data_IF_296362261948
#
_entry.id   IF_296362261948
#
_cell.length_a   1.000
_cell.length_b   1.000
_cell.length_c   1.000
_cell.angle_alpha   90.00
_cell.angle_beta   90.00
_cell.angle_gamma   90.00
#
_symmetry.space_group_name_H-M   'P 1'
#
loop_
_entity.id
_entity.type
_entity.pdbx_description
1 polymer ?
#
# COMPACT_ATOMS: atom_id res chain seq x y z
N UNK A 1 27.56 8.44 -3.33
CA UNK A 1 26.05 8.46 -2.54
C UNK A 1 25.14 9.58 -3.58
N UNK A 2 24.06 8.68 -3.36
CA UNK A 2 23.05 9.42 -3.98
C UNK A 2 23.27 9.44 -5.67
N UNK A 3 23.36 8.90 -6.40
CA UNK A 3 23.88 8.51 -7.32
C UNK A 3 23.10 9.04 -8.21
N UNK A 4 21.67 8.71 -8.55
CA UNK A 4 20.58 9.59 -9.60
C UNK A 4 20.28 11.02 -8.56
N UNK A 5 20.17 11.16 -7.76
CA UNK A 5 20.15 12.77 -7.38
C UNK A 5 18.59 12.45 -6.41
N UNK A 6 17.98 12.00 -6.60
CA UNK A 6 16.62 11.44 -5.91
C UNK A 6 16.64 10.19 -5.07
N UNK A 7 17.19 9.69 -4.76
CA UNK A 7 17.79 9.01 -3.23
C UNK A 7 18.96 9.12 -2.69
N UNK A 8 18.79 10.31 -1.50
CA UNK A 8 20.02 11.16 -1.01
C UNK A 8 20.51 9.98 0.10
N UNK A 9 19.86 8.95 0.75
CA UNK A 9 20.14 7.86 1.87
C UNK A 9 20.48 6.15 1.11
N UNK A 10 20.65 6.75 -0.17
CA UNK A 10 21.42 5.88 -1.13
C UNK A 10 23.32 6.06 -1.70
N UNK A 11 24.06 4.83 -2.06
CA UNK A 11 25.34 4.80 -2.74
C UNK A 11 25.26 3.39 -3.52
N UNK A 12 26.13 3.79 -4.54
CA UNK A 12 26.71 2.64 -5.65
C UNK A 12 28.24 2.88 -5.29
N UNK A 13 28.25 1.43 -5.02
CA UNK A 13 29.73 1.20 -5.10
C UNK A 13 30.16 0.07 -6.63
N UNK A 14 31.03 0.62 -7.10
CA UNK A 14 31.54 0.00 -8.66
C UNK A 14 32.70 -0.91 -7.77
N UNK A 15 33.38 -2.02 -7.96
CA UNK A 15 34.60 -2.99 -7.74
C UNK A 15 35.02 -3.84 -8.68
N UNK A 16 36.19 -4.18 -8.66
CA UNK A 16 36.60 -5.45 -9.05
C UNK A 16 37.35 -6.37 -8.73
N UNK A 17 37.31 -7.49 -8.75
CA UNK A 17 38.48 -8.68 -8.11
C UNK A 17 38.75 -9.36 -8.54
N UNK A 18 39.83 -10.06 -8.49
CA UNK A 18 40.69 -10.66 -9.44
C UNK A 18 40.83 -12.07 -9.65
N UNK A 19 39.02 -12.75 -8.73
CA UNK A 19 38.93 -14.03 -8.16
C UNK A 19 37.20 -13.54 -8.87
N UNK A 20 36.23 -14.21 -9.12
CA UNK A 20 34.86 -14.45 -9.17
C UNK A 20 34.74 -14.43 -7.93
N UNK A 21 33.53 -14.27 -7.21
CA UNK A 21 32.92 -14.21 -6.25
C UNK A 21 31.56 -13.31 -5.93
N UNK A 22 31.17 -12.74 -4.55
CA UNK A 22 30.03 -12.68 -4.49
C UNK A 22 30.03 -11.60 -3.35
N UNK A 23 29.10 -11.01 -3.53
CA UNK A 23 29.07 -9.39 -1.60
C UNK A 23 28.31 -9.29 -0.63
N UNK A 24 28.56 -9.63 -0.08
CA UNK A 24 27.81 -8.86 1.54
C UNK A 24 27.89 -7.42 1.89
N UNK A 25 26.90 -6.48 2.42
CA UNK A 25 26.91 -5.78 2.53
C UNK A 25 26.23 -5.38 4.39
N UNK A 26 27.18 -4.42 5.50
CA UNK A 26 26.18 -4.48 6.25
C UNK A 26 26.67 -2.92 6.10
N UNK A 27 25.45 -2.06 6.22
CA UNK A 27 25.50 -0.12 6.62
C UNK A 27 24.88 -0.56 8.18
N UNK A 28 26.10 0.07 9.44
CA UNK A 28 26.44 -0.08 10.14
C UNK A 28 25.08 0.61 11.45
N UNK A 29 24.71 0.42 12.35
CA UNK A 29 23.97 0.95 13.06
C UNK A 29 24.76 2.41 13.51
N UNK A 30 23.52 3.24 13.51
CA UNK A 30 24.11 4.64 14.23
C UNK A 30 24.35 4.45 15.84
N UNK A 31 25.22 5.03 16.44
CA UNK A 31 25.21 5.14 18.15
C UNK A 31 25.34 3.63 18.64
N UNK A 32 24.44 3.44 19.90
CA UNK A 32 23.77 2.09 20.65
C UNK A 32 22.76 2.28 20.71
N UNK A 33 22.83 0.97 19.99
CA UNK A 33 21.53 0.43 19.66
C UNK A 33 20.67 0.81 18.03
N UNK A 34 21.51 1.21 17.45
CA UNK A 34 21.31 1.45 16.25
C UNK A 34 21.32 0.12 15.22
N UNK A 35 20.04 0.50 14.21
CA UNK A 35 19.67 -1.05 13.79
C UNK A 35 20.83 -1.29 12.54
N UNK A 36 21.40 -2.14 12.19
CA UNK A 36 22.19 -2.37 10.82
C UNK A 36 21.41 -2.67 10.07
N UNK A 37 21.99 -2.91 8.76
CA UNK A 37 21.29 -3.58 7.48
C UNK A 37 22.40 -3.90 7.01
N UNK A 38 21.72 -5.19 6.22
CA UNK A 38 22.49 -5.90 6.21
C UNK A 38 21.88 -6.94 4.48
N UNK A 39 22.76 -7.25 3.46
CA UNK A 39 22.44 -8.35 2.43
C UNK A 39 23.44 -8.80 2.18
N UNK A 40 23.46 -10.17 1.55
CA UNK A 40 24.18 -11.27 0.90
C UNK A 40 23.75 -11.20 -0.53
N UNK A 41 24.05 -10.23 -1.83
CA UNK A 41 23.97 -10.27 -3.31
C UNK A 41 24.13 -11.87 -3.60
N UNK A 42 23.19 -12.41 -4.35
CA UNK A 42 23.41 -13.65 -4.86
C UNK A 42 24.39 -13.48 -6.74
N UNK A 43 24.78 -12.70 -7.26
CA UNK A 43 25.45 -12.29 -8.48
C UNK A 43 27.07 -12.73 -8.21
N UNK A 44 27.71 -13.56 -8.67
CA UNK A 44 28.77 -14.30 -8.90
C UNK A 44 29.44 -13.53 -9.96
N UNK A 45 30.80 -12.91 -9.87
CA UNK A 45 31.02 -11.69 -10.51
C UNK A 45 32.99 -11.63 -10.39
N UNK A 46 33.66 -10.94 -11.50
CA UNK A 46 34.34 -10.49 -10.81
C UNK A 46 34.08 -8.81 -10.95
N UNK A 47 33.60 -8.37 -11.49
CA UNK A 47 32.91 -6.59 -11.98
C UNK A 47 31.45 -6.82 -10.75
N UNK A 48 31.75 -6.02 -9.96
CA UNK A 48 30.40 -5.80 -9.22
C UNK A 48 29.70 -4.44 -9.18
N UNK A 49 28.30 -4.25 -9.13
CA UNK A 49 27.59 -2.71 -8.84
C UNK A 49 27.06 -2.88 -7.89
N UNK A 50 27.56 -2.80 -6.65
CA UNK A 50 26.68 -2.82 -5.21
C UNK A 50 25.92 -1.82 -4.40
N UNK A 51 24.46 -1.87 -4.93
CA UNK A 51 23.76 -0.82 -4.22
C UNK A 51 23.64 -0.71 -2.86
N UNK A 52 24.04 0.29 -2.19
CA UNK A 52 24.08 0.64 -0.53
C UNK A 52 23.17 1.44 -0.20
N UNK A 53 22.00 0.64 0.38
CA UNK A 53 20.79 1.29 0.60
C UNK A 53 20.80 1.49 2.58
N UNK A 54 19.89 2.05 2.91
CA UNK A 54 19.67 2.17 4.15
C UNK A 54 20.91 2.73 4.98
N UNK A 55 21.53 4.06 4.46
CA UNK A 55 21.97 5.06 5.01
C UNK A 55 21.45 6.07 5.87
N UNK A 56 22.25 6.40 7.06
CA UNK A 56 21.55 7.33 8.00
C UNK A 56 21.25 8.71 7.11
N UNK A 57 20.44 9.67 7.65
CA UNK A 57 20.67 11.33 6.85
C UNK A 57 21.94 12.09 7.80
N UNK A 58 22.25 13.15 7.25
CA UNK A 58 23.51 13.71 7.75
C UNK A 58 24.62 13.51 8.74
N UNK A 59 25.09 12.12 8.09
CA UNK A 59 26.04 10.97 8.74
C UNK A 59 26.95 10.40 8.32
N UNK A 60 27.98 10.44 8.98
CA UNK A 60 28.81 9.33 8.36
C UNK A 60 28.95 7.96 8.40
N UNK A 61 28.16 7.31 7.54
CA UNK A 61 28.02 6.18 7.45
C UNK A 61 29.32 4.99 7.19
N UNK A 62 29.28 4.20 8.31
CA UNK A 62 30.11 2.90 8.21
C UNK A 62 29.01 1.59 7.51
N UNK A 63 29.59 1.34 6.06
CA UNK A 63 29.20 0.25 5.22
C UNK A 63 30.31 -0.98 5.32
N UNK A 64 30.28 -1.86 5.95
CA UNK A 64 31.35 -2.73 5.47
C UNK A 64 30.92 -3.36 4.04
N UNK A 65 32.20 -4.00 3.24
CA UNK A 65 31.74 -4.96 2.23
C UNK A 65 32.82 -5.98 2.64
N UNK A 66 31.74 -7.22 2.74
CA UNK A 66 32.30 -8.72 2.51
C UNK A 66 32.74 -9.33 1.20
N UNK A 67 33.77 -9.65 0.98
CA UNK A 67 33.70 -10.15 -0.43
C UNK A 67 33.71 -11.94 -0.17
N UNK A 68 32.70 -12.54 -0.31
CA UNK A 68 33.02 -14.24 -0.22
C UNK A 68 33.18 -14.80 -1.58
N UNK A 69 33.71 -16.02 -1.34
CA UNK A 69 33.82 -17.38 -2.69
C UNK A 69 32.82 -17.67 -3.15
N UNK A 70 32.43 -18.25 -4.36
CA UNK A 70 31.62 -18.51 -4.82
C UNK A 70 30.55 -19.69 -4.11
N UNK A 71 31.52 -20.28 -3.34
CA UNK A 71 30.59 -21.53 -2.17
C UNK A 71 30.38 -20.68 -0.70
N UNK A 72 30.22 -19.15 -0.64
CA UNK A 72 29.89 -18.22 0.23
C UNK A 72 30.95 -17.73 1.30
N UNK A 73 32.37 -18.77 1.22
CA UNK A 73 33.07 -18.39 2.18
C UNK A 73 33.83 -16.96 2.33
N UNK A 74 34.06 -16.28 3.33
CA UNK A 74 33.78 -14.76 3.51
C UNK A 74 35.63 -14.79 3.39
N UNK A 75 36.43 -14.33 1.85
CA UNK A 75 37.66 -14.04 1.74
C UNK A 75 38.25 -12.82 2.14
N UNK A 76 37.62 -11.66 2.40
CA UNK A 76 37.95 -10.39 2.89
C UNK A 76 36.72 -9.36 3.51
N UNK A 77 37.03 -8.42 4.29
CA UNK A 77 36.45 -7.61 4.35
C UNK A 77 37.07 -5.98 4.32
N UNK A 78 36.17 -5.16 4.43
CA UNK A 78 36.28 -3.47 4.38
C UNK A 78 35.03 -2.81 4.62
N UNK A 79 35.37 -1.59 5.31
CA UNK A 79 34.90 -1.10 5.44
C UNK A 79 34.93 0.44 4.91
N UNK A 80 34.01 0.91 4.07
CA UNK A 80 33.91 2.40 4.06
C UNK A 80 33.33 3.37 4.45
N UNK A 81 33.20 4.71 4.09
CA UNK A 81 33.15 5.65 4.84
C UNK A 81 32.01 6.06 4.06
N UNK A 82 30.77 6.46 3.96
CA UNK A 82 29.93 7.36 3.28
C UNK A 82 28.71 8.22 3.70
N UNK A 83 29.40 9.84 3.75
CA UNK A 83 28.54 10.76 3.99
C UNK A 83 27.44 11.24 3.39
N UNK A 84 26.55 11.77 3.86
CA UNK A 84 24.99 11.98 3.85
C UNK A 84 25.10 13.21 3.92
N UNK A 85 23.97 14.31 3.30
CA UNK A 85 23.77 15.26 3.53
C UNK A 85 22.45 15.04 4.55
N UNK A 86 21.70 16.01 5.28
CA UNK A 86 20.23 16.59 5.74
C UNK A 86 19.26 15.97 4.39
N UNK A 87 18.45 14.89 4.83
CA UNK A 87 17.16 14.86 4.41
C UNK A 87 15.94 16.10 3.89
N UNK A 88 15.91 16.30 2.80
CA UNK A 88 14.59 17.55 2.65
C UNK A 88 13.24 16.91 3.48
N UNK A 89 12.64 18.17 4.54
CA UNK A 89 11.38 17.69 4.57
C UNK A 89 11.26 17.20 5.98
N UNK A 90 11.59 18.24 7.62
CA UNK A 90 11.65 17.95 8.49
C UNK A 90 10.38 16.40 8.76
N UNK A 91 10.98 15.51 9.55
CA UNK A 91 10.21 14.53 9.64
C UNK A 91 10.43 13.95 11.47
N UNK A 92 9.73 14.95 11.97
CA UNK A 92 9.78 14.73 13.35
C UNK A 92 8.87 13.17 13.74
N UNK A 93 9.48 12.43 14.37
CA UNK A 93 8.60 10.96 14.63
C UNK A 93 8.81 10.53 15.90
N UNK A 94 7.93 10.19 16.75
CA UNK A 94 7.64 9.34 17.94
C UNK A 94 7.38 8.11 17.91
N UNK A 95 8.75 7.10 18.62
CA UNK A 95 8.36 5.60 18.52
C UNK A 95 7.92 5.45 20.05
N UNK A 96 5.99 5.05 19.83
CA UNK A 96 5.50 5.35 21.15
C UNK A 96 5.52 3.90 22.19
N UNK A 97 5.88 2.82 21.06
CA UNK A 97 6.30 1.36 21.71
C UNK A 97 7.26 0.83 20.53
N UNK A 98 7.91 0.13 20.99
CA UNK A 98 8.66 -1.12 20.21
C UNK A 98 9.20 -2.71 20.95
N UNK A 99 8.86 -3.47 20.69
CA UNK A 99 8.66 -4.83 21.48
C UNK A 99 9.38 -5.34 20.07
N UNK A 100 9.33 -5.24 19.15
CA UNK A 100 10.18 -5.77 17.73
C UNK A 100 11.45 -6.23 17.96
N UNK A 101 11.71 -7.64 17.60
CA UNK A 101 12.99 -8.22 17.62
C UNK A 101 14.04 -7.60 16.66
N UNK A 102 15.42 -7.41 17.69
CA UNK A 102 16.43 -6.55 17.38
C UNK A 102 17.36 -7.34 15.83
N UNK A 103 16.93 -8.25 14.85
CA UNK A 103 17.22 -8.56 14.19
C UNK A 103 15.75 -7.85 12.63
N UNK A 104 14.86 -7.57 12.92
CA UNK A 104 14.20 -6.88 12.46
C UNK A 104 14.76 -5.97 11.40
N UNK A 105 15.07 -5.31 10.11
CA UNK A 105 15.72 -4.45 9.25
C UNK A 105 14.52 -3.52 9.04
N UNK A 106 12.89 -4.32 8.69
CA UNK A 106 12.24 -3.53 8.01
C UNK A 106 11.90 -2.12 7.90
N UNK A 107 11.86 -1.15 7.14
CA UNK A 107 10.93 0.14 7.37
C UNK A 107 9.67 0.10 6.88
N UNK A 108 9.17 1.03 7.93
CA UNK A 108 7.99 1.79 7.58
C UNK A 108 8.19 2.73 6.55
N UNK A 109 7.33 2.44 5.36
CA UNK A 109 7.41 3.20 4.00
C UNK A 109 6.25 4.08 4.03
N UNK A 110 6.00 5.44 4.50
CA UNK A 110 5.31 6.18 4.64
C UNK A 110 5.18 7.01 3.48
N UNK A 111 3.83 7.31 2.48
CA UNK A 111 3.66 7.32 0.92
C UNK A 111 4.15 8.90 0.65
N UNK A 112 3.49 9.65 1.50
CA UNK A 112 3.36 11.04 1.71
C UNK A 112 4.24 12.09 1.79
N UNK A 113 5.18 11.28 2.80
CA UNK A 113 6.69 11.81 3.01
C UNK A 113 7.85 10.86 2.30
N UNK A 114 7.70 10.43 1.77
CA UNK A 114 8.22 8.92 0.49
C UNK A 114 9.17 8.47 1.37
N UNK A 115 9.53 8.37 2.53
CA UNK A 115 10.41 7.88 3.32
C UNK A 115 10.09 6.42 4.61
N UNK A 116 10.96 6.05 4.10
CA UNK A 116 11.46 4.49 5.13
C UNK A 116 11.99 5.00 6.20
N UNK A 117 11.38 4.42 7.63
CA UNK A 117 11.71 4.55 8.86
C UNK A 117 11.71 3.36 9.40
N UNK A 118 12.93 3.21 10.07
CA UNK A 118 13.02 1.57 10.65
C UNK A 118 12.55 2.23 12.04
N UNK A 119 12.56 1.12 12.84
CA UNK A 119 11.77 0.66 14.04
C UNK A 119 12.35 1.32 15.20
N UNK A 120 13.30 2.36 14.92
CA UNK A 120 14.06 3.53 15.85
C UNK A 120 13.54 4.76 15.58
N UNK A 121 12.65 5.42 14.33
CA UNK A 121 12.19 6.51 13.79
C UNK A 121 13.10 6.86 13.30
N UNK A 122 14.61 6.60 12.84
CA UNK A 122 15.65 7.17 11.96
C UNK A 122 15.09 7.07 10.13
N UNK A 123 15.63 7.82 9.85
CA UNK A 123 14.87 7.63 7.92
C UNK A 123 15.92 7.26 7.75
N UNK A 124 15.55 5.75 6.81
CA UNK A 124 16.89 4.89 6.27
C UNK A 124 16.55 4.94 4.66
N UNK A 125 15.62 5.67 4.08
CA UNK A 125 15.51 5.57 3.33
C UNK A 125 14.57 7.16 2.61
N UNK A 126 14.46 7.50 1.64
CA UNK A 126 13.92 8.91 1.22
C UNK A 126 14.11 9.17 -0.72
N UNK A 127 13.00 8.97 -1.15
CA UNK A 127 12.69 9.88 -2.27
C UNK A 127 12.34 11.46 -2.59
N UNK A 128 13.63 12.19 -2.95
CA UNK A 128 13.31 13.49 -3.31
C UNK A 128 13.28 13.69 -4.56
N UNK A 129 12.99 12.65 -5.60
CA UNK A 129 12.42 13.06 -7.16
C UNK A 129 10.63 13.58 -7.18
N UNK A 130 10.72 13.97 -7.91
CA UNK A 130 8.96 14.26 -8.48
C UNK A 130 7.78 13.07 -8.14
N UNK A 131 7.33 13.76 -7.12
CA UNK A 131 6.24 12.47 -7.11
C UNK A 131 5.28 12.72 -5.57
N UNK A 132 3.93 12.51 -5.83
CA UNK A 132 2.62 12.91 -4.93
C UNK A 132 3.26 11.79 -4.13
N UNK A 133 2.65 10.75 -4.59
CA UNK A 133 2.34 9.27 -3.36
C UNK A 133 3.30 8.08 -3.94
N UNK A 134 4.13 7.80 -2.86
CA UNK A 134 4.49 6.02 -3.18
C UNK A 134 3.44 5.16 -2.96
N UNK A 135 3.23 4.68 -4.32
CA UNK A 135 2.53 3.39 -4.12
C UNK A 135 2.78 2.12 -3.66
N UNK A 136 3.26 1.09 -4.51
CA UNK A 136 3.77 0.08 -4.40
C UNK A 136 5.37 -0.53 -4.23
N UNK A 137 5.65 -1.70 -3.83
CA UNK A 137 6.93 -1.96 -4.15
C UNK A 137 6.59 -3.22 -5.02
N UNK A 138 7.77 -3.20 -6.33
CA UNK A 138 7.05 -4.08 -6.63
C UNK A 138 8.23 -5.40 -6.68
N UNK A 139 7.48 -6.32 -7.35
CA UNK A 139 8.67 -7.56 -6.98
C UNK A 139 9.73 -7.39 -7.48
N UNK A 140 10.35 -6.77 -8.28
CA UNK A 140 11.98 -6.51 -8.97
C UNK A 140 12.45 -5.40 -7.55
N UNK A 141 12.05 -5.41 -6.50
CA UNK A 141 12.66 -4.20 -5.42
C UNK A 141 12.53 -3.04 -5.86
N UNK A 142 11.82 -2.89 -7.23
CA UNK A 142 11.59 -0.98 -7.69
C UNK A 142 10.35 -0.27 -6.68
N UNK A 143 9.93 0.38 -6.72
CA UNK A 143 9.02 1.59 -6.50
C UNK A 143 8.31 1.89 -7.52
N UNK A 144 6.67 2.22 -7.47
CA UNK A 144 5.94 2.92 -8.45
C UNK A 144 5.58 3.99 -7.31
N UNK A 145 5.46 5.46 -8.31
CA UNK A 145 5.27 6.62 -7.80
C UNK A 145 4.46 7.49 -8.57
N UNK A 146 3.48 7.97 -8.08
CA UNK A 146 2.63 9.06 -9.34
C UNK A 146 3.85 10.08 -9.79
N UNK A 147 3.45 10.80 -10.87
CA UNK A 147 3.67 12.32 -11.20
C UNK A 147 2.99 13.21 -10.58
N UNK A 148 3.04 14.32 -9.81
CA UNK A 148 2.45 15.57 -9.73
C UNK A 148 1.65 16.04 -10.90
N UNK A 149 0.71 15.53 -11.07
CA UNK A 149 0.00 16.49 -11.63
C UNK A 149 -0.57 17.67 -11.77
N UNK A 150 -0.45 18.74 -12.50
CA UNK A 150 -0.62 20.38 -12.06
C UNK A 150 -1.95 20.38 -11.92
N UNK A 151 -2.52 21.77 -11.38
CA UNK A 151 -3.36 22.03 -10.65
C UNK A 151 -4.57 20.78 -10.33
N UNK A 152 -4.63 19.52 -10.40
CA UNK A 152 -5.97 18.83 -10.14
C UNK A 152 -5.65 17.89 -9.13
N UNK A 153 -6.42 17.46 -7.77
CA UNK A 153 -6.28 16.97 -6.91
C UNK A 153 -6.03 15.65 -7.02
N UNK A 154 -4.91 15.06 -6.20
CA UNK A 154 -4.51 13.67 -6.17
C UNK A 154 -4.17 12.71 -7.42
N UNK A 155 -4.58 13.19 -8.72
CA UNK A 155 -4.98 12.46 -9.66
C UNK A 155 -3.34 12.81 -10.63
N UNK A 156 -3.23 11.99 -11.32
CA UNK A 156 -1.87 12.04 -12.66
C UNK A 156 -2.39 11.67 -13.96
N UNK A 157 -1.59 12.23 -14.83
CA UNK A 157 -1.77 11.59 -16.06
C UNK A 157 -0.36 10.46 -16.13
N UNK A 158 0.26 10.67 -15.14
CA UNK A 158 1.70 9.12 -15.41
C UNK A 158 1.73 8.89 -13.61
N UNK A 159 2.79 7.95 -14.25
CA UNK A 159 3.32 6.98 -13.15
C UNK A 159 4.40 6.08 -13.59
N UNK A 160 5.68 6.42 -12.64
CA UNK A 160 7.09 5.77 -12.94
C UNK A 160 7.08 4.67 -12.15
N UNK A 161 8.28 3.45 -12.71
CA UNK A 161 8.39 2.44 -11.84
C UNK A 161 10.19 3.55 -10.95
N UNK A 162 10.76 3.42 -10.38
CA UNK A 162 11.80 3.80 -9.74
C UNK A 162 12.59 2.97 -9.01
N UNK A 163 14.16 2.64 -8.96
CA UNK A 163 14.67 2.02 -8.43
C UNK A 163 14.58 2.26 -6.50
N UNK A 164 15.44 1.56 -6.33
CA UNK A 164 16.12 1.81 -4.66
C UNK A 164 17.13 3.10 -4.85
N UNK A 165 17.66 3.15 -6.00
CA UNK A 165 18.94 4.22 -5.53
C UNK A 165 18.20 5.86 -6.16
N UNK A 166 16.94 5.56 -6.72
CA UNK A 166 16.02 6.73 -7.42
C UNK A 166 16.37 6.59 -8.85
N UNK A 167 16.82 5.63 -9.54
CA UNK A 167 16.66 5.94 -11.41
C UNK A 167 15.42 5.78 -11.46
N UNK A 168 14.43 6.59 -12.22
CA UNK A 168 13.57 6.61 -13.28
C UNK A 168 13.66 5.34 -13.92
N UNK A 169 13.54 4.58 -13.75
CA UNK A 169 13.34 3.53 -14.96
C UNK A 169 12.75 3.60 -15.90
N UNK A 170 11.09 3.48 -16.05
CA UNK A 170 10.48 3.85 -16.70
C UNK A 170 9.11 4.79 -16.55
N UNK A 171 8.48 4.75 -17.54
CA UNK A 171 6.99 6.02 -17.04
C UNK A 171 6.62 5.86 -18.15
N UNK A 172 4.58 5.51 -17.25
CA UNK A 172 4.01 5.12 -18.23
C UNK A 172 2.66 6.21 -18.21
N UNK A 173 1.93 6.40 -19.35
CA UNK A 173 1.22 7.43 -19.71
C UNK A 173 -0.90 6.61 -19.36
N UNK A 174 -1.06 7.39 -18.84
CA UNK A 174 -2.57 6.95 -18.22
C UNK A 174 -3.49 7.65 -18.97
N UNK A 175 -4.36 7.23 -19.73
CA UNK A 175 -5.56 8.16 -20.31
C UNK A 175 -6.63 8.66 -19.20
N UNK A 176 -7.38 9.48 -18.96
CA UNK A 176 -7.69 10.14 -17.94
C UNK A 176 -7.90 10.44 -16.88
N UNK A 177 -6.44 9.67 -16.29
CA UNK A 177 -5.64 10.39 -15.51
C UNK A 177 -5.48 8.81 -14.14
N UNK A 178 -4.91 8.82 -13.91
CA UNK A 178 -4.86 7.58 -12.70
C UNK A 178 -5.19 8.53 -11.34
N UNK A 179 -5.42 7.50 -10.37
CA UNK A 179 -6.01 8.42 -8.67
C UNK A 179 -5.38 6.60 -8.22
N UNK A 180 -5.51 6.73 -6.75
CA UNK A 180 -4.87 6.08 -5.75
C UNK A 180 -4.38 4.54 -6.18
N UNK A 181 -4.61 3.61 -7.11
CA UNK A 181 -4.35 2.40 -6.91
C UNK A 181 -3.35 2.34 -8.62
N UNK A 182 -1.54 1.80 -8.33
CA UNK A 182 -1.10 0.81 -8.96
C UNK A 182 -0.44 -0.26 -9.12
N UNK A 183 -0.78 -1.23 -9.11
CA UNK A 183 -1.17 -2.74 -8.92
C UNK A 183 -0.35 -3.76 -9.95
N UNK A 184 1.19 -4.71 -9.65
CA UNK A 184 1.92 -5.15 -10.08
C UNK A 184 1.28 -6.55 -10.15
N UNK A 185 0.58 -6.89 -11.66
CA UNK A 185 0.24 -8.71 -11.93
C UNK A 185 1.53 -9.61 -11.86
N UNK A 186 0.74 -10.49 -11.80
CA UNK A 186 2.03 -11.81 -12.16
C UNK A 186 2.81 -11.69 -13.48
N UNK A 187 1.94 -11.20 -14.40
CA UNK A 187 2.48 -11.25 -15.66
C UNK A 187 3.10 -10.09 -16.07
N UNK A 188 3.63 -9.29 -14.63
CA UNK A 188 4.18 -8.42 -14.68
C UNK A 188 3.32 -6.70 -15.16
N UNK A 189 1.74 -6.82 -15.91
CA UNK A 189 1.31 -5.90 -16.75
C UNK A 189 1.21 -5.04 -14.95
N UNK A 190 0.39 -4.06 -15.23
CA UNK A 190 -0.43 -2.93 -14.13
C UNK A 190 -1.62 -3.09 -14.21
N UNK A 191 -2.56 -3.14 -13.30
CA UNK A 191 -3.83 -2.72 -12.69
C UNK A 191 -3.56 -0.96 -12.53
N UNK A 192 -4.30 -0.37 -12.90
CA UNK A 192 -4.50 1.30 -12.87
C UNK A 192 -5.83 1.66 -12.54
N UNK A 193 -6.26 2.39 -11.05
CA UNK A 193 -7.46 2.83 -11.11
C UNK A 193 -7.10 4.12 -12.02
N UNK A 194 -8.31 4.40 -12.98
CA UNK A 194 -8.33 5.65 -13.76
C UNK A 194 -10.14 6.13 -13.97
N UNK A 195 -10.55 7.09 -14.50
CA UNK A 195 -11.14 7.34 -14.66
C UNK A 195 -12.11 7.57 -16.10
N UNK A 196 -13.59 6.94 -16.20
CA UNK A 196 -14.15 6.85 -17.32
C UNK A 196 -14.18 7.92 -18.53
N UNK A 197 -14.38 9.34 -18.06
CA UNK A 197 -14.40 10.47 -18.89
C UNK A 197 -12.70 11.16 -18.70
N UNK A 198 -12.46 12.03 -19.01
CA UNK A 198 -11.29 13.12 -19.88
C UNK A 198 -11.61 13.73 -18.78
N UNK A 199 -10.50 14.34 -17.53
CA UNK A 199 -10.59 15.51 -16.35
C UNK A 199 -10.28 16.58 -17.50
N UNK A 200 -11.67 17.80 -17.94
CA UNK A 200 -11.56 19.23 -18.84
C UNK A 200 -11.62 20.67 -18.00
N UNK A 201 -10.74 21.50 -18.38
CA UNK A 201 -11.05 22.63 -17.97
C UNK A 201 -11.20 22.96 -16.18
N UNK A 202 -10.30 22.11 -15.71
CA UNK A 202 -10.75 22.11 -14.37
C UNK A 202 -11.81 21.73 -14.15
N UNK A 203 -12.56 20.50 -14.30
CA UNK A 203 -14.01 20.37 -14.23
C UNK A 203 -14.23 18.70 -14.48
N UNK A 204 -14.98 18.23 -13.61
CA UNK A 204 -15.43 16.63 -14.64
C UNK A 204 -16.60 17.32 -15.69
N UNK A 205 -17.35 18.45 -15.48
CA UNK A 205 -18.48 18.65 -16.15
C UNK A 205 -19.41 17.89 -15.84
N UNK A 206 -19.60 17.21 -15.27
CA UNK A 206 -20.92 16.04 -14.66
C UNK A 206 -20.54 14.96 -15.09
N UNK A 207 -19.44 14.65 -15.52
CA UNK A 207 -18.89 13.37 -15.99
C UNK A 207 -19.07 12.19 -14.82
N UNK A 208 -18.87 11.29 -14.69
CA UNK A 208 -18.64 10.59 -14.06
C UNK A 208 -16.66 10.15 -13.38
N UNK A 209 -16.43 9.82 -12.32
CA UNK A 209 -15.21 9.92 -12.06
C UNK A 209 -14.66 8.43 -11.11
N UNK A 210 -13.79 8.47 -10.87
CA UNK A 210 -13.15 7.49 -10.17
C UNK A 210 -13.50 5.73 -9.90
N UNK A 211 -13.93 5.11 -11.52
CA UNK A 211 -14.85 4.06 -11.59
C UNK A 211 -14.33 3.35 -12.89
N UNK A 212 -12.79 3.57 -13.26
CA UNK A 212 -12.17 2.54 -14.31
C UNK A 212 -11.64 1.85 -13.69
N UNK A 213 -11.29 0.52 -14.00
CA UNK A 213 -9.82 0.05 -14.11
C UNK A 213 -9.23 -0.49 -15.67
N UNK A 214 -7.92 0.06 -15.82
CA UNK A 214 -7.26 -0.41 -16.99
C UNK A 214 -5.97 -1.71 -16.40
N UNK A 215 -5.68 -2.38 -17.72
CA UNK A 215 -4.48 -2.81 -17.34
C UNK A 215 -3.59 -1.93 -18.68
N UNK A 216 -2.47 -1.68 -18.32
CA UNK A 216 -1.47 -1.31 -18.72
C UNK A 216 -0.37 -2.55 -19.03
N UNK A 217 0.50 -2.69 -20.37
CA UNK A 217 1.52 -3.18 -20.60
C UNK A 217 2.67 -2.87 -20.22
N UNK A 218 3.28 -3.72 -19.48
CA UNK A 218 4.93 -3.32 -18.94
C UNK A 218 5.70 -2.78 -19.90
N UNK A 219 5.75 -3.65 -20.88
CA UNK A 219 6.52 -3.37 -22.25
C UNK A 219 6.23 -2.37 -23.30
N UNK A 220 5.29 -2.67 -23.62
CA UNK A 220 4.74 -1.37 -24.41
C UNK A 220 4.15 0.35 -24.06
N UNK A 221 3.76 -0.20 -22.51
CA UNK A 221 3.12 1.20 -21.83
C UNK A 221 1.45 1.18 -22.45
N UNK A 222 1.23 0.85 -23.73
CA UNK A 222 -0.39 0.49 -23.57
C UNK A 222 -0.88 0.27 -22.93
N UNK A 223 -2.58 0.89 -23.02
CA UNK A 223 -3.34 0.22 -22.73
C UNK A 223 -4.41 -1.36 -23.34
N UNK A 224 -4.25 -2.16 -22.66
CA UNK A 224 -4.25 -3.77 -23.39
C UNK A 224 -5.85 -3.93 -22.85
N UNK A 225 -6.32 -3.59 -21.72
CA UNK A 225 -7.60 -3.77 -21.02
C UNK A 225 -8.42 -2.88 -20.44
N UNK A 226 -9.54 -2.75 -20.16
CA UNK A 226 -10.26 -2.10 -19.06
C UNK A 226 -11.57 -2.24 -18.97
N UNK A 227 -11.95 -2.46 -17.61
CA UNK A 227 -13.29 -2.74 -16.76
C UNK A 227 -14.06 -1.37 -16.76
N UNK A 228 -15.04 -1.13 -17.05
CA UNK A 228 -16.04 0.10 -16.77
C UNK A 228 -16.78 -0.26 -15.83
N UNK A 229 -16.63 0.11 -14.30
CA UNK A 229 -17.16 -0.08 -13.33
C UNK A 229 -18.91 0.37 -13.00
N UNK A 230 -18.70 1.72 -14.01
CA UNK A 230 -20.35 1.95 -13.99
C UNK A 230 -21.01 0.93 -15.04
N UNK A 231 -20.48 0.18 -15.94
CA UNK A 231 -21.40 -0.47 -16.61
C UNK A 231 -21.59 -2.33 -16.36
N UNK A 232 -20.73 -2.10 -14.49
CA UNK A 232 -20.67 -3.56 -14.16
C UNK A 232 -21.14 -3.55 -12.82
N UNK A 233 -21.61 -2.44 -11.94
CA UNK A 233 -22.52 -2.04 -11.07
C UNK A 233 -23.37 -1.27 -11.10
N UNK A 234 -24.35 -0.61 -10.37
CA UNK A 234 -25.07 0.05 -10.28
C UNK A 234 -24.76 1.87 -9.83
N UNK A 235 -24.04 2.33 -10.46
CA UNK A 235 -24.07 3.71 -10.35
C UNK A 235 -25.57 4.43 -9.78
N UNK A 236 -26.64 4.34 -9.85
CA UNK A 236 -28.03 4.43 -9.14
C UNK A 236 -28.46 4.39 -7.72
N UNK A 237 -27.36 3.61 -7.40
CA UNK A 237 -27.66 2.59 -5.76
C UNK A 237 -27.70 4.28 -5.35
N UNK A 238 -28.09 3.62 -4.30
CA UNK A 238 -28.33 4.58 -3.33
C UNK A 238 -26.92 4.48 -2.04
N UNK A 239 -26.68 6.20 -2.35
CA UNK A 239 -25.07 6.47 -1.50
C UNK A 239 -25.51 6.84 -0.05
N UNK A 240 -24.59 6.36 1.03
CA UNK A 240 -24.27 6.96 1.88
C UNK A 240 -23.76 8.94 2.30
N UNK A 241 -23.99 9.28 3.08
CA UNK A 241 -23.62 10.70 2.83
C UNK A 241 -22.04 11.34 2.54
N UNK A 242 -21.72 12.26 2.15
CA UNK A 242 -20.60 12.67 1.07
C UNK A 242 -20.08 12.53 0.18
N UNK A 243 -20.70 11.77 -0.59
CA UNK A 243 -20.22 11.19 -1.79
C UNK A 243 -21.57 12.47 -3.05
N UNK A 244 -20.91 13.24 -4.04
CA UNK A 244 -21.35 14.00 -4.86
C UNK A 244 -22.03 13.15 -6.11
N UNK A 245 -22.55 13.08 -7.19
CA UNK A 245 -22.97 12.43 -8.36
C UNK A 245 -22.30 12.03 -9.07
N UNK A 246 -20.83 12.33 -9.51
CA UNK A 246 -19.85 12.56 -10.49
C UNK A 246 -18.95 11.16 -9.63
N UNK A 247 -18.61 11.49 -8.41
CA UNK A 247 -17.65 10.92 -7.96
C UNK A 247 -18.63 9.10 -7.44
N UNK A 248 -18.96 8.46 -7.50
CA UNK A 248 -20.37 7.31 -7.32
C UNK A 248 -19.47 6.73 -6.56
N UNK A 249 -18.13 6.02 -7.25
CA UNK A 249 -17.61 4.51 -6.45
C UNK A 249 -16.81 4.79 -5.31
N UNK A 250 -15.71 5.88 -6.04
CA UNK A 250 -14.45 6.24 -5.29
C UNK A 250 -13.87 5.26 -5.54
N UNK A 251 -13.27 4.74 -6.43
CA UNK A 251 -12.24 3.43 -6.67
C UNK A 251 -11.19 3.74 -6.15
N UNK A 252 -10.79 2.94 -4.78
CA UNK A 252 -9.90 3.19 -4.16
C UNK A 252 -8.57 2.40 -4.07
N UNK A 253 -8.60 1.24 -3.99
CA UNK A 253 -8.02 0.05 -4.20
C UNK A 253 -8.51 -0.85 -5.23
N UNK A 254 -7.13 -2.02 -5.67
CA UNK A 254 -7.74 -2.64 -6.81
C UNK A 254 -6.79 -3.90 -6.80
N UNK A 255 -6.51 -5.27 -6.85
CA UNK A 255 -5.82 -6.55 -6.85
C UNK A 255 -5.99 -7.85 -7.74
N UNK A 256 -5.12 -8.26 -8.40
CA UNK A 256 -5.47 -8.88 -8.98
C UNK A 256 -5.54 -10.49 -8.23
N UNK A 257 -6.71 -11.65 -8.19
CA UNK A 257 -6.31 -12.96 -8.13
C UNK A 257 -6.14 -13.52 -8.96
N UNK A 258 -4.69 -14.36 -9.35
CA UNK A 258 -4.01 -15.19 -10.12
C UNK A 258 -4.87 -16.68 -9.85
N UNK A 259 -5.02 -16.95 -8.71
CA UNK A 259 -5.80 -18.23 -8.53
C UNK A 259 -6.74 -18.61 -9.19
N UNK A 260 -7.76 -17.81 -9.23
CA UNK A 260 -9.42 -17.69 -10.00
C UNK A 260 -9.17 -16.71 -11.78
N UNK A 261 -7.80 -16.03 -11.66
CA UNK A 261 -8.37 -14.92 -12.74
C UNK A 261 -9.37 -13.90 -13.02
N UNK A 262 -9.02 -13.49 -11.35
CA UNK A 262 -10.50 -12.53 -11.18
C UNK A 262 -9.58 -11.20 -10.58
N UNK A 263 -10.30 -10.07 -10.56
CA UNK A 263 -9.97 -8.82 -9.83
C UNK A 263 -10.44 -8.33 -9.10
N UNK A 264 -10.41 -8.02 -7.65
CA UNK A 264 -11.20 -7.55 -6.81
C UNK A 264 -10.92 -6.63 -6.48
N UNK A 265 -11.89 -5.06 -6.01
CA UNK A 265 -11.57 -3.83 -6.00
C UNK A 265 -12.31 -3.43 -4.69
N UNK A 266 -12.00 -2.00 -4.43
CA UNK A 266 -13.17 -1.57 -3.39
C UNK A 266 -13.58 -0.07 -3.72
N UNK A 267 -14.63 0.41 -3.53
CA UNK A 267 -15.09 1.33 -3.99
C UNK A 267 -15.86 2.38 -2.47
N UNK A 268 -14.78 3.25 -2.23
CA UNK A 268 -15.66 4.00 -1.03
C UNK A 268 -16.95 4.30 -0.48
N UNK A 269 -17.35 4.80 -1.80
CA UNK A 269 -18.64 5.86 -1.55
C UNK A 269 -19.63 4.77 -1.97
N UNK A 270 -19.65 3.94 -2.12
CA UNK A 270 -20.69 2.33 -2.46
C UNK A 270 -20.64 1.51 -1.09
N UNK A 271 -19.56 1.50 -0.38
CA UNK A 271 -19.02 0.97 1.18
C UNK A 271 -19.14 -0.37 0.25
N UNK A 272 -18.20 -0.93 -0.95
CA UNK A 272 -18.72 -2.19 -1.19
C UNK A 272 -17.05 -2.67 -1.84
N UNK A 273 -16.68 -4.04 -1.48
CA UNK A 273 -15.61 -4.78 -2.00
C UNK A 273 -16.13 -5.35 -2.76
N UNK A 274 -16.17 -5.78 -4.45
CA UNK A 274 -16.39 -6.67 -5.13
C UNK A 274 -15.36 -7.38 -5.80
N UNK A 275 -15.82 -8.64 -6.23
CA UNK A 275 -14.68 -9.60 -6.95
C UNK A 275 -15.66 -9.38 -8.32
N UNK A 276 -14.64 -9.60 -9.63
CA UNK A 276 -15.05 -9.31 -10.85
C UNK A 276 -14.52 -10.62 -11.89
N UNK A 277 -14.54 -11.54 -12.58
CA UNK A 277 -14.05 -12.33 -14.02
C UNK A 277 -12.97 -11.25 -14.73
N UNK A 278 -11.90 -11.42 -14.64
CA UNK A 278 -10.92 -11.01 -15.21
C UNK A 278 -11.09 -10.67 -17.06
N UNK A 279 -11.52 -11.99 -17.30
CA UNK A 279 -12.04 -11.99 -18.65
C UNK A 279 -13.33 -11.04 -19.27
N UNK A 280 -14.27 -10.92 -18.77
CA UNK A 280 -15.41 -10.44 -18.95
C UNK A 280 -16.36 -8.55 -18.10
N UNK A 281 -15.61 -9.18 -16.63
CA UNK A 281 -15.80 -8.60 -15.86
C UNK A 281 -17.03 -8.58 -15.20
N UNK A 282 -17.47 -9.80 -15.14
CA UNK A 282 -18.64 -10.60 -14.77
C UNK A 282 -18.49 -10.75 -13.40
N UNK A 283 -19.64 -9.99 -12.58
CA UNK A 283 -19.52 -10.00 -10.79
C UNK A 283 -19.90 -11.65 -10.30
N UNK A 284 -18.79 -12.03 -9.59
CA UNK A 284 -18.64 -13.03 -8.51
C UNK A 284 -19.19 -13.13 -6.94
N UNK A 285 -18.84 -11.72 -6.75
CA UNK A 285 -19.49 -11.85 -5.69
C UNK A 285 -19.45 -9.93 -4.97
N UNK A 286 -20.15 -9.96 -3.78
CA UNK A 286 -20.61 -8.36 -4.02
C UNK A 286 -20.66 -8.18 -2.21
N UNK A 287 -19.23 -7.96 -1.36
CA UNK A 287 -19.37 -7.42 -0.01
C UNK A 287 -20.14 -6.05 0.27
N UNK A 288 -21.00 -5.46 0.40
CA UNK A 288 -21.99 -4.88 1.09
C UNK A 288 -23.24 -4.57 1.49
N UNK A 289 -23.88 -3.88 1.63
CA UNK A 289 -24.99 -3.69 2.50
C UNK A 289 -26.15 -3.93 1.70
N UNK A 290 -27.27 -4.98 1.58
CA UNK A 290 -27.66 -5.37 0.55
C UNK A 290 -29.20 -4.39 0.09
N UNK A 291 -29.19 -2.98 0.86
CA UNK A 291 -30.18 -2.47 0.81
C UNK A 291 -30.16 -1.99 -0.48
N UNK A 292 -30.91 -1.29 -1.92
CA UNK A 292 -30.56 -0.10 -2.92
C UNK A 292 -30.13 -1.36 -3.86
N UNK A 293 -29.58 -2.46 -3.68
CA UNK A 293 -29.21 -3.34 -5.28
C UNK A 293 -29.95 -3.76 -6.12
N UNK A 294 -29.83 -3.09 -7.11
CA UNK A 294 -30.78 -4.16 -8.93
C UNK A 294 -31.08 -5.53 -8.34
N UNK A 295 -32.13 -6.16 -9.08
CA UNK A 295 -32.63 -7.64 -9.38
C UNK A 295 -31.45 -8.45 -9.93
N UNK A 296 -31.10 -7.98 -10.42
CA UNK A 296 -29.61 -8.50 -11.70
C UNK A 296 -28.72 -8.52 -10.71
N UNK A 297 -28.20 -7.68 -9.66
CA UNK A 297 -27.09 -7.45 -9.08
C UNK A 297 -27.24 -8.15 -7.48
N UNK A 298 -28.54 -7.81 -7.21
CA UNK A 298 -28.95 -8.70 -5.72
C UNK A 298 -28.32 -10.07 -5.03
N UNK A 299 -28.53 -11.62 -6.31
CA UNK A 299 -27.92 -12.08 -6.12
C UNK A 299 -26.22 -12.86 -5.96
N UNK A 300 -25.83 -11.57 -6.26
CA UNK A 300 -23.76 -11.69 -5.61
C UNK A 300 -24.15 -10.76 -4.68
N UNK A 301 -24.31 -10.48 -3.82
CA UNK A 301 -24.83 -9.70 -2.73
C UNK A 301 -24.56 -10.62 -1.45
N UNK A 302 -23.13 -10.85 -0.81
CA UNK A 302 -22.93 -12.13 0.21
C UNK A 302 -23.91 -11.91 1.68
N UNK A 303 -24.11 -12.78 1.71
CA UNK A 303 -25.21 -13.05 3.36
C UNK A 303 -24.18 -13.10 4.47
N UNK A 304 -24.64 -12.18 5.34
CA UNK A 304 -23.39 -12.45 6.54
C UNK A 304 -23.72 -13.12 7.27
N UNK A 305 -22.71 -14.26 7.77
CA UNK A 305 -23.39 -15.51 8.62
C UNK A 305 -22.05 -15.70 9.91
N UNK A 306 -22.57 -15.67 11.14
CA UNK A 306 -21.68 -16.13 12.20
C UNK A 306 -20.50 -17.22 12.06
N UNK A 307 -19.77 -17.63 13.17
CA UNK A 307 -19.02 -18.70 12.43
C UNK A 307 -19.82 -20.42 13.10
N UNK A 308 -21.13 -20.02 13.17
CA UNK A 308 -21.85 -21.62 13.30
C UNK A 308 -22.48 -21.46 11.82
N UNK A 309 -22.33 -20.54 10.73
CA UNK A 309 -23.34 -20.21 10.01
C UNK A 309 -24.74 -20.42 9.67
N UNK A 310 -25.27 -19.33 10.74
CA UNK A 310 -26.58 -18.45 11.06
C UNK A 310 -26.63 -16.69 10.49
N UNK A 311 -27.50 -16.48 10.02
CA UNK A 311 -27.72 -15.11 9.38
C UNK A 311 -27.51 -14.12 10.51
N UNK A 312 -26.65 -13.62 10.13
CA UNK A 312 -26.55 -12.04 11.00
C UNK A 312 -27.42 -11.02 10.88
N UNK A 313 -28.20 -10.42 11.78
CA UNK A 313 -28.88 -9.01 11.80
C UNK A 313 -28.10 -7.56 12.09
N UNK A 314 -27.81 -7.41 10.32
CA UNK A 314 -26.98 -5.96 10.34
C UNK A 314 -27.80 -4.92 10.98
N UNK A 315 -28.78 -5.01 11.17
CA UNK A 315 -29.51 -4.07 12.08
C UNK A 315 -29.32 -4.03 13.56
N UNK A 316 -28.67 -5.18 14.10
CA UNK A 316 -28.37 -4.98 15.46
C UNK A 316 -27.03 -5.58 15.54
N UNK A 317 -25.97 -5.93 14.81
CA UNK A 317 -24.78 -6.38 14.47
C UNK A 317 -24.00 -4.98 13.51
N UNK A 318 -22.84 -4.83 14.23
CA UNK A 318 -21.27 -4.24 13.15
C UNK A 318 -20.69 -5.59 12.04
N UNK A 319 -21.23 -5.91 11.41
CA UNK A 319 -20.57 -6.50 10.61
C UNK A 319 -19.69 -6.26 9.17
N UNK A 320 -20.17 -4.91 8.92
CA UNK A 320 -19.85 -4.47 7.04
C UNK A 320 -18.71 -3.59 7.37
N UNK A 321 -18.07 -3.53 6.23
CA UNK A 321 -16.97 -2.56 6.01
C UNK A 321 -17.72 -1.57 5.51
N UNK A 322 -17.19 -0.37 5.99
CA UNK A 322 -17.76 1.44 5.51
C UNK A 322 -16.51 1.78 4.85
N UNK A 323 -17.14 2.29 3.72
CA UNK A 323 -15.75 3.45 3.23
C UNK A 323 -14.87 3.03 3.43
N UNK A 324 -14.29 1.83 3.22
CA UNK A 324 -12.75 1.03 3.47
C UNK A 324 -11.87 1.25 2.26
N UNK A 325 -10.73 0.78 2.89
CA UNK A 325 -9.70 0.90 1.93
C UNK A 325 -8.88 -0.43 1.93
N UNK A 326 -8.03 -0.61 0.66
CA UNK A 326 -7.26 -2.01 0.79
C UNK A 326 -7.18 -2.90 1.10
N UNK A 327 -8.13 -3.91 0.41
CA UNK A 327 -8.64 -5.17 0.50
C UNK A 327 -7.42 -5.43 -0.11
N UNK A 328 -6.55 -6.67 0.45
CA UNK A 328 -5.67 -7.76 -0.26
C UNK A 328 -6.02 -9.42 0.02
N UNK A 329 -5.96 -10.31 -0.29
CA UNK A 329 -5.98 -11.61 -0.23
C UNK A 329 -4.70 -12.32 0.97
N UNK A 330 -4.97 -13.03 1.94
CA UNK A 330 -4.37 -13.33 2.42
C UNK A 330 -3.76 -14.82 2.43
N UNK A 331 -2.75 -15.18 2.65
CA UNK A 331 -2.81 -16.92 2.13
C UNK A 331 -3.34 -18.01 2.63
N UNK A 332 -4.51 -17.96 3.24
CA UNK A 332 -5.51 -18.86 3.78
C UNK A 332 -6.59 -18.47 2.74
N UNK A 333 -6.74 -17.24 1.56
CA UNK A 333 -7.91 -16.81 1.00
C UNK A 333 -8.73 -15.94 1.50
N UNK A 334 -8.56 -15.69 2.69
CA UNK A 334 -9.70 -14.65 3.03
C UNK A 334 -9.26 -13.19 2.75
N UNK A 335 -9.91 -12.20 3.49
CA UNK A 335 -9.68 -10.95 2.62
C UNK A 335 -9.70 -9.94 3.98
N UNK A 336 -8.16 -9.77 3.90
CA UNK A 336 -7.89 -8.60 5.08
C UNK A 336 -8.35 -7.19 4.34
N UNK A 337 -8.93 -5.78 5.07
CA UNK A 337 -9.45 -4.76 4.64
C UNK A 337 -9.05 -3.63 5.52
N UNK A 338 -8.89 -2.46 5.08
CA UNK A 338 -9.04 -1.15 6.48
C UNK A 338 -10.43 -0.78 6.20
N UNK A 339 -11.33 -0.83 7.40
CA UNK A 339 -12.77 -0.28 7.29
C UNK A 339 -12.34 1.21 7.44
N UNK A 340 -12.63 2.14 7.41
CA UNK A 340 -13.02 3.58 7.83
C UNK A 340 -13.29 3.35 8.91
N UNK A 341 -14.52 3.27 8.54
CA UNK A 341 -16.47 3.14 9.56
C UNK A 341 -16.91 4.51 9.32
N UNK A 342 -16.94 5.29 7.73
CA UNK A 342 -17.65 6.25 7.77
C UNK A 342 -19.24 5.97 7.69
N UNK A 343 -20.17 6.81 8.16
CA UNK A 343 -21.97 6.33 8.05
C UNK A 343 -21.85 4.85 8.97
N UNK A 344 -21.09 4.11 9.02
CA UNK A 344 -20.81 2.77 9.51
C UNK A 344 -22.71 2.69 10.43
N UNK A 345 -23.35 1.67 10.31
CA UNK A 345 -24.57 1.36 9.65
C UNK A 345 -25.79 2.74 10.00
N UNK A 346 -25.47 4.05 9.69
CA UNK A 346 -26.35 4.67 9.05
C UNK A 346 -26.54 4.97 7.95
N UNK A 347 -26.72 4.38 7.08
CA UNK A 347 -26.78 4.86 5.18
C UNK A 347 -27.94 6.14 4.95
N UNK A 348 -28.81 6.48 6.32
CA UNK A 348 -29.67 7.95 5.52
C UNK A 348 -28.72 8.83 6.33
N UNK A 349 -27.95 8.93 7.24
CA UNK A 349 -27.99 9.96 7.80
C UNK A 349 -26.59 10.96 7.02
N UNK A 350 -27.21 12.08 6.85
CA UNK A 350 -26.64 13.10 6.25
C UNK A 350 -24.88 13.55 6.79
N UNK A 351 -24.49 13.20 8.29
CA UNK A 351 -23.54 12.89 9.05
C UNK A 351 -22.72 12.17 9.29
N UNK A 352 -21.60 12.03 10.04
CA UNK A 352 -20.55 10.84 10.33
C UNK A 352 -21.29 11.25 11.57
N UNK A 353 -21.48 9.53 12.34
CA UNK A 353 -21.96 9.39 14.03
C UNK A 353 -20.38 9.97 14.74
N UNK A 354 -20.57 10.29 15.67
CA UNK A 354 -19.83 10.52 16.63
C UNK A 354 -18.99 9.37 17.24
N UNK A 355 -19.85 8.48 17.89
CA UNK A 355 -18.98 7.14 17.54
C UNK A 355 -18.75 6.54 16.85
N UNK A 356 -18.13 7.08 15.82
CA UNK A 356 -17.81 5.98 14.51
C UNK A 356 -16.10 5.38 14.68
N UNK A 357 -15.44 5.09 14.43
CA UNK A 357 -14.33 4.32 14.85
C UNK A 357 -13.92 3.19 13.19
N UNK A 358 -12.62 3.12 13.48
CA UNK A 358 -11.76 2.42 12.36
C UNK A 358 -11.16 0.99 12.99
N UNK A 359 -11.50 0.28 11.99
CA UNK A 359 -10.90 -1.43 12.65
C UNK A 359 -9.83 -1.65 10.90
N UNK A 360 -9.22 -2.74 11.35
CA UNK A 360 -8.36 -3.63 10.41
C UNK A 360 -9.57 -4.71 10.74
N UNK A 361 -10.33 -5.59 9.52
CA UNK A 361 -11.06 -6.47 9.62
C UNK A 361 -10.72 -7.47 8.37
N UNK A 362 -10.94 -9.03 8.89
CA UNK A 362 -10.70 -10.18 7.98
C UNK A 362 -12.24 -10.93 7.55
N UNK A 363 -12.22 -10.83 6.52
CA UNK A 363 -13.35 -12.18 6.21
C UNK A 363 -13.17 -13.42 5.64
N UNK A 364 -13.48 -14.09 5.77
CA UNK A 364 -13.45 -15.50 4.91
C UNK A 364 -15.06 -15.51 4.12
N UNK A 365 -14.93 -15.67 2.91
CA UNK A 365 -15.72 -15.43 1.80
C UNK A 365 -16.00 -16.74 1.55
N UNK A 366 -17.47 -17.73 1.51
CA UNK A 366 -17.78 -18.42 0.67
C UNK A 366 -18.41 -18.51 -0.63
N UNK A 367 -17.57 -18.06 -1.99
CA UNK A 367 -18.20 -18.02 -3.19
C UNK A 367 -19.65 -18.68 -3.69
N UNK A 368 -19.41 -20.02 -2.96
CA UNK A 368 -20.28 -20.86 -3.50
C UNK A 368 -21.88 -21.07 -2.47
N UNK A 369 -21.82 -20.85 -1.34
CA UNK A 369 -22.75 -20.56 -0.86
C UNK A 369 -23.44 -18.56 -0.63
N UNK A 370 -22.43 -17.80 -1.27
CA UNK A 370 -22.34 -16.62 -1.16
C UNK A 370 -23.03 -16.39 0.39
N UNK A 371 -21.96 -16.70 0.93
CA UNK A 371 -21.66 -16.37 2.57
C UNK A 371 -20.46 -15.76 2.71
N UNK A 372 -20.93 -14.81 3.80
CA UNK A 372 -19.22 -14.06 4.50
C UNK A 372 -19.61 -14.14 6.03
N UNK A 373 -18.54 -14.42 6.66
CA UNK A 373 -17.93 -14.64 7.90
C UNK A 373 -17.02 -13.37 8.18
N UNK A 374 -17.14 -12.85 9.26
CA UNK A 374 -16.23 -11.77 10.19
C UNK A 374 -15.33 -12.57 10.93
N UNK A 375 -14.56 -12.84 10.66
CA UNK A 375 -13.43 -14.14 11.07
C UNK A 375 -12.45 -13.03 12.32
N UNK A 376 -12.07 -11.80 12.32
CA UNK A 376 -11.19 -11.36 13.10
C UNK A 376 -10.90 -9.66 12.58
N UNK A 377 -11.13 -8.95 14.09
CA UNK A 377 -10.90 -7.60 13.69
C UNK A 377 -10.19 -7.22 14.86
N UNK A 378 -9.28 -5.57 14.45
CA UNK A 378 -8.80 -4.79 15.42
C UNK A 378 -8.98 -3.52 15.44
N UNK A 379 -9.58 -2.97 16.30
CA UNK A 379 -10.58 -1.42 16.01
C UNK A 379 -9.73 -0.45 17.24
N UNK A 380 -8.52 -0.84 18.03
CA UNK A 380 -7.77 0.01 18.99
C UNK A 380 -8.85 0.16 19.79
N UNK A 381 -9.30 -0.35 20.66
CA UNK A 381 -10.69 0.08 21.56
C UNK A 381 -11.48 0.89 21.29
N UNK A 382 -11.46 0.80 19.50
CA UNK A 382 -12.46 2.42 19.12
C UNK A 382 -12.25 3.62 19.47
N UNK A 383 -10.81 3.70 19.78
CA UNK A 383 -10.24 5.12 20.60
C UNK A 383 -9.74 6.11 19.04
N UNK A 384 -10.10 5.51 17.99
CA UNK A 384 -9.54 6.04 17.29
C UNK A 384 -10.66 6.13 15.70
N UNK A 385 -11.06 6.95 14.74
CA UNK A 385 -11.41 7.64 13.55
C UNK A 385 -10.64 8.11 12.65
N UNK A 386 -10.41 7.56 11.75
CA UNK A 386 -9.82 7.77 10.79
C UNK A 386 -11.10 7.52 9.36
N UNK A 387 -11.00 8.89 8.95
CA UNK A 387 -12.39 9.41 7.95
C UNK A 387 -11.65 9.10 6.63
N UNK A 388 -10.94 9.11 6.11
CA UNK A 388 -10.19 8.58 4.80
C UNK A 388 -8.59 8.31 4.77
N UNK A 389 -8.14 7.79 3.74
CA UNK A 389 -6.75 6.58 3.30
C UNK A 389 -7.41 5.60 4.34
N UNK A 390 -5.69 5.12 4.71
CA UNK A 390 -5.30 4.13 5.29
C UNK A 390 -5.15 3.01 4.60
N UNK A 391 -3.99 2.05 5.21
CA UNK A 391 -3.86 0.52 4.55
C UNK A 391 -3.92 -0.70 6.09
N UNK A 392 -3.73 -1.25 5.71
CA UNK A 392 -3.28 -2.67 6.24
C UNK A 392 -3.01 -3.58 5.20
N UNK A 393 -1.39 -4.47 6.03
CA UNK A 393 -0.24 -5.34 5.46
C UNK A 393 -0.60 -6.54 6.07
N UNK A 394 -0.42 -7.69 5.49
CA UNK A 394 -0.23 -8.47 5.87
C UNK A 394 1.50 -9.50 6.03
N UNK A 395 2.14 -9.98 6.93
CA UNK A 395 3.90 -10.19 6.75
C UNK A 395 3.50 -11.65 7.05
N UNK A 396 3.93 -11.95 6.05
CA UNK A 396 3.64 -13.75 6.04
C UNK A 396 5.04 -14.51 6.46
N UNK A 397 5.78 -13.79 7.05
CA UNK A 397 7.07 -14.37 7.32
C UNK A 397 6.76 -14.46 8.80
N UNK A 398 5.86 -13.56 9.53
CA UNK A 398 6.11 -14.25 10.75
C UNK A 398 3.94 -13.61 11.02
N UNK A 399 3.39 -14.16 10.26
CA UNK A 399 2.03 -13.67 10.40
C UNK A 399 1.40 -11.94 10.93
N UNK A 400 2.33 -11.23 10.94
CA UNK A 400 2.01 -10.08 11.87
C UNK A 400 1.54 -9.03 10.33
N UNK A 401 0.61 -8.01 11.15
CA UNK A 401 -0.07 -7.20 10.51
C UNK A 401 0.20 -5.83 10.63
N UNK A 402 0.32 -4.84 9.99
CA UNK A 402 0.94 -3.66 10.09
C UNK A 402 -0.40 -3.10 9.36
N UNK A 403 -0.54 -1.75 10.19
CA UNK A 403 -1.94 -0.91 9.80
C UNK A 403 -1.46 0.72 9.93
N UNK A 404 -1.27 1.39 8.81
CA UNK A 404 -1.03 2.53 9.05
C UNK A 404 -2.32 3.64 8.82
N UNK A 405 -2.37 4.91 8.94
CA UNK A 405 -3.63 5.71 9.28
C UNK A 405 -3.73 6.72 9.54
N UNK A 406 -4.44 8.10 9.12
CA UNK A 406 -4.25 9.45 9.81
C UNK A 406 -4.90 9.01 11.39
N UNK A 407 -4.54 9.52 12.54
CA UNK A 407 -4.84 9.56 13.81
C UNK A 407 -6.06 10.99 13.59
N UNK A 408 -7.24 10.62 13.58
CA UNK A 408 -8.50 11.79 13.31
C UNK A 408 -8.11 12.59 14.50
N UNK A 409 -7.59 12.26 15.84
CA UNK A 409 -8.41 13.11 17.01
C UNK A 409 -6.78 14.00 16.91
N UNK A 410 -5.54 13.19 16.42
CA UNK A 410 -4.91 13.78 16.77
C UNK A 410 -4.03 14.74 15.84
N UNK A 411 -4.69 14.54 14.13
CA UNK A 411 -4.63 14.67 13.46
C UNK A 411 -2.92 14.49 12.84
N UNK A 412 -2.25 13.07 13.56
CA UNK A 412 -0.91 12.92 13.02
C UNK A 412 -0.81 11.51 12.38
N UNK A 413 -0.09 11.18 11.24
CA UNK A 413 -0.32 9.58 10.79
C UNK A 413 0.40 8.54 12.02
N UNK A 414 -0.03 7.65 11.99
CA UNK A 414 -0.02 6.51 12.95
C UNK A 414 0.60 5.22 12.27
N UNK A 415 1.73 4.70 12.74
CA UNK A 415 2.16 3.16 12.35
C UNK A 415 1.48 1.92 13.42
N UNK A 416 1.15 1.27 13.19
CA UNK A 416 0.54 0.43 14.32
C UNK A 416 1.52 -1.33 13.53
N UNK A 417 1.76 -1.86 14.42
CA UNK A 417 2.49 -3.40 13.82
C UNK A 417 1.96 -4.18 15.14
N UNK A 418 0.87 -5.17 14.33
CA UNK A 418 0.18 -6.25 15.30
C UNK A 418 0.94 -7.93 15.36
N UNK A 419 1.23 -7.99 16.13
CA UNK A 419 1.38 -9.84 16.44
C UNK A 419 0.27 -10.62 15.95
N UNK A 420 0.52 -12.31 15.67
CA UNK A 420 -0.70 -12.63 15.43
C UNK A 420 -1.92 -12.61 15.92
N UNK A 421 -1.47 -12.73 17.36
CA UNK A 421 -2.70 -12.75 18.39
C UNK A 421 -3.35 -11.11 18.72
N UNK A 422 -3.00 -10.30 18.00
CA UNK A 422 -3.82 -8.66 17.53
C UNK A 422 -3.22 -8.20 18.86
N UNK A 423 -1.91 -8.50 19.84
CA UNK A 423 -0.79 -7.45 20.50
C UNK A 423 -0.28 -6.60 19.52
N UNK A 424 -0.24 -4.97 20.24
CA UNK A 424 0.69 -4.24 19.35
C UNK A 424 1.91 -4.61 19.81
N UNK A 425 2.84 -4.88 19.01
CA UNK A 425 4.50 -4.55 19.01
C UNK A 425 5.21 -3.09 19.03
N UNK A 426 4.53 -2.79 17.54
CA UNK A 426 5.22 -1.46 17.68
C UNK A 426 4.15 -0.45 17.62
N UNK A 427 4.87 0.54 17.61
CA UNK A 427 3.74 2.37 17.68
C UNK A 427 4.45 3.43 17.25
N UNK A 428 4.15 3.53 15.88
CA UNK A 428 5.28 5.00 15.71
C UNK A 428 3.84 6.50 15.28
N UNK A 429 4.37 7.20 15.45
CA UNK A 429 3.63 8.70 15.52
C UNK A 429 4.32 9.80 14.54
N UNK A 430 4.26 9.93 13.29
CA UNK A 430 4.86 11.00 12.17
C UNK A 430 4.04 12.29 12.55
N UNK A 431 4.72 12.92 13.28
CA UNK A 431 4.49 14.18 13.08
C UNK A 431 4.43 15.11 12.53
N UNK A 432 3.81 14.94 11.29
CA UNK A 432 3.23 16.17 9.80
C UNK A 432 1.88 16.03 9.58
N UNK A 433 1.80 17.82 9.63
CA UNK A 433 0.74 18.52 8.95
C UNK A 433 0.37 17.94 7.50
N UNK A 434 -0.23 16.98 7.36
CA UNK A 434 -0.10 16.56 5.42
C UNK A 434 -0.94 15.37 5.48
N UNK A 435 -1.93 15.74 4.44
CA UNK A 435 -2.41 14.03 3.83
C UNK A 435 -1.64 13.23 4.26
N UNK A 436 -1.62 12.01 4.72
CA UNK A 436 -1.63 10.85 4.67
C UNK A 436 -2.56 9.64 4.27
N UNK A 437 -2.01 8.82 3.08
CA UNK A 437 -2.13 8.09 2.62
C UNK A 437 -2.27 6.35 2.89
N UNK A 438 -1.14 5.92 3.03
CA UNK A 438 -0.86 5.01 3.42
C UNK A 438 0.66 4.69 3.87
N UNK A 439 0.58 2.90 4.33
CA UNK A 439 2.29 2.97 4.93
C UNK A 439 2.40 1.44 5.01
N UNK A 440 2.85 1.20 4.40
CA UNK A 440 3.63 -0.60 4.49
C UNK A 440 5.04 -0.71 4.93
N UNK A 441 5.18 -2.23 5.52
CA UNK A 441 7.01 -2.04 5.83
C UNK A 441 7.69 -3.02 4.70
N UNK A 442 8.72 -3.29 4.50
CA UNK A 442 9.46 -3.57 3.62
C UNK A 442 10.53 -3.96 4.12
N UNK A 443 11.74 -5.08 3.43
CA UNK A 443 12.93 -5.01 3.36
C UNK A 443 13.54 -3.97 2.75
N UNK A 444 14.82 -3.28 2.91
CA UNK A 444 15.56 -2.71 1.90
C UNK A 444 15.85 -3.43 0.42
N UNK A 445 16.47 -5.03 0.56
CA UNK A 445 16.84 -5.59 -0.48
C UNK A 445 16.44 -6.54 -1.05
N UNK A 446 15.15 -6.62 -0.54
CA UNK A 446 13.23 -7.79 -0.95
C UNK A 446 13.49 -7.30 -2.24
#
# INVERSE_FOLDING_TARGET
VDPFGTAPLSGLVAISMPVKGRFGITVQGKGEGGIPIGHVFESISKKHHIPILGLYADYENKVELAFLSEEGAVRTRRVIRMTTGAVPGNLAVNVAKNELPSGDSGLFFVSDVKKGIDHRGEVRWAYTGDARHLYQKLKNGNFVVSNKAGSVSYHSSTFKEISMLGEAVRQYSVPNLMHHEVREMPGGNFLVASNTYPYNNNSWDGNLEEDLIIEIDRQSGEVVKSWDLNLILDNQRPRAGGSNSDDWLHLNAIYYDEEDNTIVFSGRHQSVVAKIGYEEGDIRWILAHPAGWNESLLPYVLTPVNARGMDIDLASEDFLPYFQHYPLKLPNGNILLFDNGNFRNYYEDPSVPEDSYTRAVEYKIDPVRMEVEKVWEFDYDKAIFNEATGSVQYLEENAHRVIGFMNGTANTPKVIELDEAGNILFELNVNRWSDYYRCEKYGLYE
#
